data_IF_228259702498
#
_entry.id   IF_228259702498
#
_cell.length_a   1.000
_cell.length_b   1.000
_cell.length_c   1.000
_cell.angle_alpha   90.00
_cell.angle_beta   90.00
_cell.angle_gamma   90.00
#
_symmetry.space_group_name_H-M   'P 1'
#
loop_
_entity.id
_entity.type
_entity.pdbx_description
1 polymer ?
#
# COMPACT_ATOMS: atom_id res chain seq x y z
N UNK A 1 -5.33 11.36 -9.46
CA UNK A 1 -6.02 10.55 -9.72
C UNK A 1 -5.17 9.68 -10.45
N UNK A 2 -4.22 8.80 -9.84
CA UNK A 2 -2.99 7.93 -10.41
C UNK A 2 -3.33 6.37 -9.88
N UNK A 3 -3.77 6.00 -8.80
CA UNK A 3 -4.02 5.08 -8.60
C UNK A 3 -4.65 4.47 -8.96
N UNK A 4 -6.11 4.86 -9.17
CA UNK A 4 -7.10 4.30 -10.08
C UNK A 4 -7.21 3.69 -11.26
N UNK A 5 -6.53 4.48 -11.84
CA UNK A 5 -5.66 4.07 -13.67
C UNK A 5 -4.94 3.19 -13.56
N UNK A 6 -3.70 2.66 -12.70
CA UNK A 6 -2.71 1.48 -12.85
C UNK A 6 -3.80 0.47 -12.32
N UNK A 7 -4.38 0.74 -11.05
CA UNK A 7 -5.10 -0.59 -10.86
C UNK A 7 -6.07 -1.01 -12.12
N UNK A 8 -7.09 -0.16 -13.24
CA UNK A 8 -7.72 -0.48 -14.13
C UNK A 8 -6.70 -1.15 -15.71
N UNK A 9 -5.36 -0.59 -15.45
CA UNK A 9 -4.53 -1.26 -16.53
C UNK A 9 -4.30 -2.53 -15.86
N UNK A 10 -3.46 -2.67 -14.81
CA UNK A 10 -3.08 -4.03 -13.83
C UNK A 10 -4.39 -4.46 -12.99
N UNK A 11 -5.13 -5.14 -13.30
CA UNK A 11 -6.31 -5.91 -12.36
C UNK A 11 -5.93 -6.83 -11.58
N UNK A 12 -4.76 -7.31 -11.94
CA UNK A 12 -3.87 -8.49 -11.57
C UNK A 12 -2.82 -8.05 -9.99
N UNK A 13 -2.76 -6.68 -10.29
CA UNK A 13 -1.38 -6.34 -9.64
C UNK A 13 -1.98 -5.45 -8.59
N UNK A 14 -1.25 -5.42 -7.31
CA UNK A 14 -1.36 -4.68 -6.33
C UNK A 14 -0.38 -3.45 -6.52
N UNK A 15 -0.92 -2.05 -6.36
CA UNK A 15 -0.43 -0.86 -6.73
C UNK A 15 0.08 -0.09 -5.02
N UNK A 16 1.09 0.47 -4.55
CA UNK A 16 1.67 1.26 -3.55
C UNK A 16 1.90 2.63 -3.91
N UNK A 17 1.37 3.78 -4.05
CA UNK A 17 1.94 5.23 -4.42
C UNK A 17 2.45 5.79 -2.58
N UNK A 18 3.98 6.14 -2.95
CA UNK A 18 4.49 6.68 -1.68
C UNK A 18 5.01 8.28 -1.87
N UNK A 19 4.56 9.34 -1.44
CA UNK A 19 4.59 10.63 -1.41
C UNK A 19 5.23 11.23 -0.23
N UNK A 20 6.37 11.66 -0.52
CA UNK A 20 7.63 11.87 0.64
C UNK A 20 6.78 13.17 0.93
N UNK A 21 6.59 13.60 2.33
CA UNK A 21 6.77 14.56 3.90
C UNK A 21 7.72 15.57 3.70
N UNK A 22 7.54 16.47 3.76
CA UNK A 22 8.09 17.37 4.62
C UNK A 22 8.27 16.85 5.87
N UNK A 23 9.74 17.15 6.29
CA UNK A 23 10.18 16.82 7.62
C UNK A 23 10.34 15.06 7.61
N UNK A 24 10.41 14.35 6.45
CA UNK A 24 10.52 13.22 6.57
C UNK A 24 9.55 12.06 6.54
N UNK A 25 10.04 10.66 6.27
CA UNK A 25 8.93 9.80 5.86
C UNK A 25 8.06 9.91 4.95
N UNK A 26 6.77 9.02 4.68
CA UNK A 26 6.22 8.96 3.57
C UNK A 26 4.66 8.98 3.93
N UNK A 27 3.45 9.51 2.90
CA UNK A 27 2.51 9.17 3.31
C UNK A 27 2.02 7.89 2.37
N UNK A 28 1.62 6.57 2.40
CA UNK A 28 1.75 5.71 1.82
C UNK A 28 -0.01 5.55 1.44
N UNK A 29 -0.20 4.98 0.53
CA UNK A 29 -1.52 4.91 -0.31
C UNK A 29 -1.58 3.22 -1.08
N UNK A 30 -2.10 2.19 -0.78
CA UNK A 30 -2.38 1.29 -1.03
C UNK A 30 -3.83 0.63 -2.00
N UNK A 31 -3.79 0.08 -3.41
CA UNK A 31 -4.73 -0.85 -3.58
C UNK A 31 -5.14 -2.06 -3.68
N UNK A 32 -5.31 -2.67 -3.74
CA UNK A 32 -5.06 -4.35 -3.90
C UNK A 32 -5.58 -4.78 -5.29
N UNK A 33 -4.89 -5.94 -5.87
CA UNK A 33 -5.31 -6.30 -7.04
C UNK A 33 -7.47 -6.25 -7.16
N UNK A 34 -7.88 -5.92 -8.19
CA UNK A 34 -8.94 -6.06 -8.66
C UNK A 34 -9.87 -7.32 -8.53
N UNK A 35 -8.73 -7.88 -9.26
CA UNK A 35 -9.66 -9.47 -9.10
C UNK A 35 -9.92 -10.33 -7.31
N UNK A 36 -9.03 -10.03 -6.98
CA UNK A 36 -8.78 -10.18 -5.10
C UNK A 36 -10.08 -9.26 -3.97
N UNK A 37 -9.26 -7.96 -4.50
CA UNK A 37 -9.82 -6.89 -3.87
C UNK A 37 -9.64 -7.06 -2.16
N UNK A 38 -8.50 -7.64 -1.39
CA UNK A 38 -8.31 -8.42 -0.19
C UNK A 38 -6.94 -7.94 -0.23
N UNK A 39 -6.57 -7.86 1.19
CA UNK A 39 -4.31 -7.26 1.59
C UNK A 39 -4.39 -6.23 2.14
N UNK A 40 -5.14 -4.89 1.55
CA UNK A 40 -4.52 -3.80 1.89
C UNK A 40 -5.01 -3.30 3.15
N UNK A 41 -5.93 -3.80 3.83
CA UNK A 41 -6.19 -3.60 5.48
C UNK A 41 -5.23 -4.18 5.72
N UNK A 42 -4.74 -5.33 6.04
CA UNK A 42 -3.69 -6.72 6.15
C UNK A 42 -2.69 -6.20 6.44
N UNK A 43 -2.05 -5.42 5.09
CA UNK A 43 -0.66 -4.87 4.87
C UNK A 43 -1.17 -3.70 5.70
N UNK A 44 -1.46 -2.87 5.55
CA UNK A 44 -1.90 -1.36 6.36
C UNK A 44 -1.61 -1.26 8.08
N UNK A 45 -2.13 -2.29 8.11
CA UNK A 45 -2.53 -2.13 9.87
C UNK A 45 -0.99 -2.95 10.42
N UNK A 46 -0.35 -3.39 9.36
CA UNK A 46 0.84 -3.82 10.25
C UNK A 46 2.22 -2.69 10.79
N UNK A 47 1.33 -1.40 10.51
CA UNK A 47 2.20 0.27 10.70
C UNK A 47 1.31 0.76 11.61
N UNK A 48 2.19 1.61 12.35
CA UNK A 48 1.20 2.64 13.10
C UNK A 48 0.48 3.45 12.96
N UNK A 49 0.64 4.43 11.73
CA UNK A 49 -0.66 5.30 11.51
C UNK A 49 -1.41 4.42 10.64
N UNK A 50 -1.68 2.84 9.82
CA UNK A 50 -1.95 2.87 9.08
C UNK A 50 -3.13 1.30 9.43
N UNK A 51 -4.20 1.53 7.86
CA UNK A 51 -5.80 1.31 8.14
C UNK A 51 -6.52 1.75 6.64
N UNK A 52 -7.39 0.79 7.00
CA UNK A 52 -7.93 1.34 5.72
C UNK A 52 -9.09 -0.08 5.94
N UNK A 53 -9.78 -0.53 4.19
CA UNK A 53 -10.40 -1.92 4.08
C UNK A 53 -9.53 -2.83 2.97
N UNK A 54 -10.34 -4.30 3.07
CA UNK A 54 -9.69 -4.82 2.07
C UNK A 54 -9.19 -4.33 0.87
N UNK A 55 -9.60 -4.05 0.20
CA UNK A 55 -9.37 -3.26 -1.34
C UNK A 55 -8.55 -1.96 -1.35
N UNK A 56 -8.34 -0.99 -0.54
CA UNK A 56 -7.50 -0.22 -0.25
C UNK A 56 -7.68 0.69 1.02
N UNK A 57 -6.51 0.62 1.57
CA UNK A 57 -6.00 1.29 2.78
C UNK A 57 -4.20 2.48 2.32
N UNK A 58 -4.27 2.72 3.56
CA UNK A 58 -2.66 3.79 3.75
C UNK A 58 -2.47 3.87 4.97
N UNK A 59 -1.01 4.45 4.94
CA UNK A 59 -0.57 4.57 5.93
C UNK A 59 -0.18 6.32 6.51
N UNK A 60 -0.58 7.27 7.15
CA UNK A 60 -0.86 8.72 7.45
C UNK A 60 1.12 8.80 7.47
N UNK A 61 1.73 8.34 8.33
CA UNK A 61 3.31 8.23 8.38
C UNK A 61 3.89 6.73 8.15
N UNK A 62 4.89 7.18 7.56
CA UNK A 62 5.78 5.90 7.22
C UNK A 62 7.15 5.92 7.64
N UNK A 63 7.79 6.14 8.81
CA UNK A 63 8.98 6.67 9.06
C UNK A 63 10.13 6.16 7.51
N UNK A 64 11.20 7.03 7.38
CA UNK A 64 12.07 6.55 6.08
C UNK A 64 12.78 5.18 6.28
N UNK A 65 13.26 4.84 7.66
CA UNK A 65 13.48 3.87 8.22
C UNK A 65 12.78 2.24 8.19
N UNK A 66 11.34 2.77 7.85
CA UNK A 66 10.83 1.64 7.90
C UNK A 66 10.34 0.90 6.19
N UNK A 67 10.62 2.05 5.44
CA UNK A 67 10.56 1.52 3.82
C UNK A 67 10.62 0.15 2.94
N UNK A 68 11.85 -0.01 3.89
CA UNK A 68 12.22 -1.26 3.49
C UNK A 68 11.44 -2.61 4.40
N UNK A 69 11.05 -2.25 5.41
CA UNK A 69 9.91 -3.15 5.76
C UNK A 69 8.34 -3.09 5.07
N UNK A 70 8.27 -2.05 4.42
CA UNK A 70 6.70 -1.41 3.90
C UNK A 70 7.15 -2.49 2.62
N UNK A 71 8.46 -1.98 1.95
CA UNK A 71 8.59 -3.17 0.44
C UNK A 71 8.47 -4.52 0.69
N UNK A 72 9.37 -4.96 1.87
CA UNK A 72 9.10 -6.78 2.31
C UNK A 72 7.77 -6.71 2.54
N UNK A 73 7.21 -6.54 3.19
CA UNK A 73 5.46 -6.90 3.73
C UNK A 73 4.55 -6.61 2.36
N UNK A 74 5.02 -5.47 1.52
CA UNK A 74 4.11 -5.53 0.40
C UNK A 74 3.76 -6.61 -0.26
N UNK A 75 5.53 -6.56 -0.82
CA UNK A 75 5.58 -8.13 -1.95
C UNK A 75 5.02 -9.57 -0.96
N UNK A 76 5.20 -9.34 0.03
CA UNK A 76 4.89 -10.93 0.96
C UNK A 76 3.24 -11.05 0.56
N UNK A 77 2.46 -9.96 0.98
CA UNK A 77 1.39 -9.47 1.13
C UNK A 77 1.04 -10.05 -0.87
N UNK A 78 1.70 -9.62 -1.79
CA UNK A 78 0.42 -10.06 -2.89
C UNK A 78 1.37 -10.62 -3.45
N UNK A 79 2.43 -11.34 -3.70
CA UNK A 79 4.04 -11.84 -4.56
C UNK A 79 2.85 -13.37 -4.45
N UNK A 80 2.05 -13.51 -3.45
CA UNK A 80 1.58 -15.17 -3.56
C UNK A 80 0.08 -15.51 -4.66
N UNK A 81 -0.58 -14.50 -5.47
CA UNK A 81 -1.45 -14.70 -6.28
C UNK A 81 -0.92 -14.80 -7.44
#
# INVERSE_FOLDING_TARGET
MFGNQLAVESPTQAHAVLTAKPGGGYVVSVRAPLVAKSGADELCSQFDTGGGRKGAAGINHLPDAELGRFIATFFAVFSRS
#
